data_IF_250337335050
#
_entry.id   IF_250337335050
#
_cell.length_a   1.000
_cell.length_b   1.000
_cell.length_c   1.000
_cell.angle_alpha   90.00
_cell.angle_beta   90.00
_cell.angle_gamma   90.00
#
_symmetry.space_group_name_H-M   'P 1'
#
loop_
_entity.id
_entity.type
_entity.pdbx_description
1 polymer ?
#
# COMPACT_ATOMS: atom_id res chain seq x y z
N UNK A 1 -42.30 30.97 11.38
CA UNK A 1 -42.38 30.06 12.60
C UNK A 1 -42.41 28.87 11.93
N UNK A 2 -41.10 28.46 11.22
CA UNK A 2 -41.08 26.89 10.44
C UNK A 2 -38.84 26.96 9.99
N UNK A 3 -38.18 27.28 10.83
CA UNK A 3 -37.08 26.97 10.23
C UNK A 3 -36.12 26.92 11.46
N UNK A 4 -36.69 25.73 12.64
CA UNK A 4 -36.22 25.53 13.64
C UNK A 4 -35.86 23.99 13.80
N UNK A 5 -36.25 23.32 12.97
CA UNK A 5 -37.01 21.71 13.03
C UNK A 5 -35.72 21.22 12.23
N UNK A 6 -34.60 21.76 11.49
CA UNK A 6 -33.61 20.59 10.32
C UNK A 6 -32.27 21.01 11.55
N UNK A 7 -32.15 20.59 12.45
CA UNK A 7 -30.89 21.22 12.92
C UNK A 7 -30.79 20.06 14.46
N UNK A 8 -30.88 18.72 14.02
CA UNK A 8 -30.50 17.76 14.97
C UNK A 8 -30.66 16.44 14.67
N UNK A 9 -29.16 16.02 13.98
CA UNK A 9 -28.79 15.25 13.20
C UNK A 9 -27.37 14.97 13.09
N UNK A 10 -26.60 15.65 13.50
CA UNK A 10 -25.03 15.39 13.14
C UNK A 10 -24.80 13.84 14.40
N UNK A 11 -24.62 12.78 14.05
CA UNK A 11 -24.33 11.64 14.69
C UNK A 11 -22.86 12.21 15.83
N UNK A 12 -23.53 11.62 17.34
CA UNK A 12 -22.25 11.77 18.80
C UNK A 12 -20.80 11.49 17.85
N UNK A 13 -19.56 12.69 18.63
CA UNK A 13 -18.78 12.89 17.67
C UNK A 13 -17.39 11.36 18.89
N UNK A 14 -18.16 10.64 19.05
CA UNK A 14 -17.63 9.21 19.92
C UNK A 14 -17.59 8.39 18.65
N UNK A 15 -18.42 8.45 17.44
CA UNK A 15 -18.16 7.64 16.18
C UNK A 15 -17.31 7.76 15.65
N UNK A 16 -17.26 8.89 14.97
CA UNK A 16 -15.79 9.21 14.58
C UNK A 16 -14.32 9.13 14.91
N UNK A 17 -14.38 9.01 16.56
CA UNK A 17 -12.87 8.73 17.01
C UNK A 17 -13.06 7.37 16.88
N UNK A 18 -14.02 6.96 17.15
CA UNK A 18 -13.81 4.88 16.69
C UNK A 18 -13.13 4.41 15.46
N UNK A 19 -13.96 5.42 14.59
CA UNK A 19 -13.75 4.88 13.65
C UNK A 19 -12.40 5.64 12.77
N UNK A 20 -11.73 7.01 13.40
CA UNK A 20 -10.53 7.26 12.80
C UNK A 20 -9.24 6.08 13.91
N UNK A 21 -9.78 5.84 15.17
CA UNK A 21 -8.95 4.99 15.74
C UNK A 21 -8.88 3.71 15.18
N UNK A 22 -10.15 2.91 14.72
CA UNK A 22 -10.37 1.67 13.90
C UNK A 22 -9.10 1.83 12.78
N UNK A 23 -9.04 2.83 11.79
CA UNK A 23 -8.45 3.29 10.27
C UNK A 23 -7.10 3.32 11.03
N UNK A 24 -7.00 4.17 12.31
CA UNK A 24 -5.11 4.11 12.76
C UNK A 24 -4.52 2.51 12.95
N UNK A 25 -5.21 1.82 13.65
CA UNK A 25 -5.22 0.89 13.98
C UNK A 25 -4.87 -0.04 12.71
N UNK A 26 -5.68 -0.29 12.12
CA UNK A 26 -5.79 -0.80 10.28
C UNK A 26 -4.67 -0.38 9.52
N UNK A 27 -4.06 0.23 9.63
CA UNK A 27 -2.50 0.71 9.42
C UNK A 27 -1.34 0.58 9.86
N UNK A 28 -1.53 0.07 11.20
CA UNK A 28 -0.41 0.02 11.63
C UNK A 28 -0.17 -1.40 11.66
N UNK A 29 -1.17 -2.35 11.84
CA UNK A 29 -1.09 -3.39 11.09
C UNK A 29 -0.97 -3.93 10.00
N UNK A 30 -1.06 -3.08 8.93
CA UNK A 30 -1.26 -3.00 7.79
C UNK A 30 0.20 -2.90 7.55
N UNK A 31 1.17 -1.71 8.11
CA UNK A 31 2.59 -1.27 7.84
C UNK A 31 3.48 -2.82 8.16
N UNK A 32 3.25 -3.42 9.67
CA UNK A 32 4.22 -4.41 9.99
C UNK A 32 3.92 -5.16 8.76
N UNK A 33 2.75 -5.95 8.41
CA UNK A 33 2.73 -7.26 7.45
C UNK A 33 3.74 -6.86 6.11
N UNK A 34 3.42 -5.23 5.97
CA UNK A 34 3.85 -4.84 4.38
C UNK A 34 5.68 -5.52 4.60
N UNK A 35 5.81 -4.77 6.16
CA UNK A 35 7.13 -4.94 6.00
C UNK A 35 8.12 -6.71 5.94
N UNK A 36 7.00 -7.49 6.59
CA UNK A 36 7.25 -8.52 6.51
C UNK A 36 7.11 -9.70 4.92
N UNK A 37 6.22 -8.64 4.26
CA UNK A 37 6.33 -9.29 2.76
C UNK A 37 7.23 -9.41 1.80
N UNK A 38 8.60 -8.60 2.12
CA UNK A 38 9.51 -9.09 1.65
C UNK A 38 10.63 -10.08 1.68
N UNK A 39 10.26 -10.36 2.95
CA UNK A 39 10.86 -11.85 3.30
C UNK A 39 10.08 -12.92 3.17
N UNK A 40 9.14 -13.17 3.05
CA UNK A 40 8.37 -14.06 2.87
C UNK A 40 8.55 -14.31 1.22
N UNK A 41 8.16 -13.53 0.76
CA UNK A 41 8.48 -13.15 -0.84
C UNK A 41 9.78 -13.92 -1.44
N UNK A 42 10.96 -13.56 -0.39
CA UNK A 42 12.51 -14.20 -0.67
C UNK A 42 12.39 -15.45 -0.64
N UNK A 43 11.73 -15.81 0.64
CA UNK A 43 11.61 -17.55 1.10
C UNK A 43 10.90 -17.75 0.32
N UNK A 44 9.89 -17.73 0.11
CA UNK A 44 9.37 -18.58 -1.51
C UNK A 44 10.04 -18.86 -2.48
N UNK A 45 10.49 -17.43 -3.06
CA UNK A 45 11.30 -17.11 -4.09
C UNK A 45 12.81 -18.47 -4.58
N UNK A 46 12.92 -18.40 -3.20
CA UNK A 46 13.99 -19.60 -2.89
C UNK A 46 13.89 -21.05 -3.05
N UNK A 47 12.40 -21.67 -2.74
CA UNK A 47 11.60 -22.82 -2.36
C UNK A 47 11.47 -22.89 -4.05
N UNK A 48 10.69 -21.87 -5.12
CA UNK A 48 9.80 -22.40 -6.27
C UNK A 48 10.90 -22.02 -7.20
N UNK A 49 11.43 -20.79 -7.15
CA UNK A 49 12.93 -20.66 -8.32
C UNK A 49 14.62 -21.11 -8.03
N UNK A 50 14.67 -22.03 -6.85
CA UNK A 50 15.94 -22.31 -5.96
C UNK A 50 16.99 -21.05 -6.50
N UNK A 51 16.63 -19.61 -6.26
CA UNK A 51 17.31 -18.57 -7.14
C UNK A 51 18.40 -18.32 -5.71
N UNK A 52 19.38 -17.90 -6.09
CA UNK A 52 20.63 -17.41 -4.96
C UNK A 52 20.31 -16.00 -4.79
N UNK A 53 19.80 -15.96 -3.62
CA UNK A 53 19.52 -14.47 -3.04
C UNK A 53 21.03 -13.95 -2.28
N UNK A 54 21.26 -12.87 -3.00
CA UNK A 54 22.49 -12.65 -2.08
C UNK A 54 22.66 -12.20 -0.67
N UNK A 55 23.66 -12.12 0.08
CA UNK A 55 24.07 -11.72 1.52
C UNK A 55 23.37 -10.61 1.51
N UNK A 56 23.89 -9.58 0.88
CA UNK A 56 23.58 -7.99 1.08
C UNK A 56 21.76 -7.89 0.43
N UNK A 57 21.73 -8.78 -0.05
CA UNK A 57 19.60 -8.74 -0.02
C UNK A 57 19.02 -9.32 1.30
N UNK A 58 19.59 -10.25 1.58
CA UNK A 58 19.41 -10.46 3.01
C UNK A 58 19.68 -9.62 4.33
N UNK A 59 20.83 -8.97 4.27
CA UNK A 59 21.37 -7.90 5.29
C UNK A 59 19.92 -6.54 5.02
N UNK A 60 19.74 -6.46 3.71
CA UNK A 60 18.32 -5.42 3.23
C UNK A 60 17.25 -5.63 4.04
N UNK A 61 16.59 -7.00 3.77
CA UNK A 61 15.51 -7.24 4.59
C UNK A 61 15.73 -7.52 5.88
N UNK A 62 16.40 -7.69 6.56
CA UNK A 62 16.75 -7.86 8.23
C UNK A 62 16.69 -6.54 8.72
N UNK A 63 17.25 -5.00 8.11
CA UNK A 63 17.10 -4.10 8.35
C UNK A 63 15.56 -3.38 8.25
N UNK A 64 15.02 -3.65 6.90
CA UNK A 64 13.61 -3.23 6.48
C UNK A 64 13.01 -3.45 7.81
N UNK A 65 12.81 -5.10 8.26
CA UNK A 65 12.44 -5.52 9.57
C UNK A 65 12.70 -5.19 10.95
N UNK A 66 13.81 -4.63 11.25
CA UNK A 66 14.60 -3.94 12.33
C UNK A 66 13.74 -2.25 12.28
N UNK A 67 13.72 -1.96 10.88
CA UNK A 67 12.87 -0.02 11.02
C UNK A 67 11.59 -0.31 11.75
N UNK A 68 10.73 -1.67 10.94
CA UNK A 68 9.11 -2.01 11.72
C UNK A 68 9.22 -2.36 12.59
N UNK A 69 9.98 -2.64 13.15
CA UNK A 69 10.22 -3.31 15.29
C UNK A 69 10.21 -2.32 16.25
N UNK A 70 11.47 -1.22 15.58
CA UNK A 70 11.62 -0.31 16.15
C UNK A 70 10.47 0.94 16.04
N UNK A 71 9.64 1.13 14.86
CA UNK A 71 8.58 1.96 14.75
C UNK A 71 7.40 1.17 15.52
N UNK A 72 6.98 0.15 15.85
CA UNK A 72 6.06 -0.50 17.06
C UNK A 72 6.37 -0.16 18.14
N UNK A 73 7.51 -0.45 18.54
CA UNK A 73 8.31 -0.19 19.91
C UNK A 73 8.06 1.05 19.96
N UNK A 74 8.39 2.24 19.51
CA UNK A 74 8.36 3.61 19.41
C UNK A 74 6.80 4.50 19.65
N UNK A 75 5.84 3.48 19.57
CA UNK A 75 4.32 3.67 18.89
C UNK A 75 3.93 2.69 20.21
N UNK A 76 3.53 2.27 21.48
CA UNK A 76 3.06 1.61 22.12
C UNK A 76 1.53 1.87 21.84
N UNK A 77 0.78 2.47 21.81
CA UNK A 77 -0.43 3.41 21.46
C UNK A 77 -1.13 2.21 20.51
N UNK A 78 -0.18 1.31 19.35
CA UNK A 78 -0.94 0.79 18.57
C UNK A 78 -0.78 -0.79 18.24
N UNK A 79 -0.58 -1.28 19.51
CA UNK A 79 -1.22 -2.34 19.83
C UNK A 79 -2.78 -3.09 19.75
N UNK A 80 -3.15 -3.49 18.98
CA UNK A 80 -4.05 -3.72 18.37
C UNK A 80 -4.38 -5.04 17.38
N UNK A 81 -5.54 -6.13 18.15
CA UNK A 81 -5.66 -7.64 18.93
C UNK A 81 -6.17 -7.93 17.27
N UNK A 82 -7.56 -6.98 16.78
CA UNK A 82 -8.51 -7.11 16.03
C UNK A 82 -7.79 -7.31 14.28
N UNK A 83 -6.80 -6.71 14.61
CA UNK A 83 -6.61 -6.42 12.79
C UNK A 83 -5.37 -7.41 12.04
N UNK A 84 -4.69 -8.76 12.79
CA UNK A 84 -4.09 -9.10 12.74
C UNK A 84 -4.49 -10.14 11.66
N UNK A 85 -5.68 -10.51 11.72
CA UNK A 85 -6.62 -12.04 9.98
C UNK A 85 -5.95 -11.16 8.98
N UNK A 86 -6.61 -10.08 9.14
CA UNK A 86 -6.94 -9.32 7.90
C UNK A 86 -5.05 -8.82 7.49
N UNK A 87 -3.65 -8.35 8.01
CA UNK A 87 -3.14 -8.42 8.27
C UNK A 87 -1.98 -9.64 7.27
N UNK A 88 -1.96 -11.14 8.14
CA UNK A 88 -1.86 -12.02 7.53
C UNK A 88 -2.45 -12.38 6.79
N UNK A 89 -3.92 -12.34 5.93
CA UNK A 89 -4.52 -12.27 4.99
C UNK A 89 -3.50 -11.25 3.49
N UNK A 90 -3.36 -10.30 4.10
CA UNK A 90 -2.95 -9.26 3.42
C UNK A 90 -1.50 -10.04 2.77
N UNK A 91 -0.62 -10.23 3.95
CA UNK A 91 0.85 -10.87 3.91
C UNK A 91 0.97 -12.01 3.36
N UNK A 92 0.24 -12.99 3.30
CA UNK A 92 -0.08 -13.99 2.29
C UNK A 92 -0.19 -13.61 0.52
N UNK A 93 -1.70 -12.70 0.82
CA UNK A 93 -1.52 -12.81 -0.72
C UNK A 93 -0.72 -11.72 -1.72
N UNK A 94 -0.12 -10.67 -1.04
CA UNK A 94 0.86 -10.19 -1.35
C UNK A 94 2.23 -10.79 -1.42
N UNK A 95 2.58 -11.45 -0.97
CA UNK A 95 4.37 -12.63 -1.10
C UNK A 95 3.52 -13.25 -1.83
N UNK A 96 2.24 -14.42 -2.29
CA UNK A 96 1.59 -14.91 -3.04
C UNK A 96 1.53 -14.16 -4.93
N UNK A 97 1.21 -13.00 -5.00
CA UNK A 97 1.13 -12.02 -6.23
C UNK A 97 2.70 -11.74 -6.92
N UNK A 98 3.54 -11.88 -5.52
CA UNK A 98 4.76 -11.39 -5.95
C UNK A 98 5.72 -12.59 -7.21
N UNK A 99 5.33 -13.44 -6.48
CA UNK A 99 5.93 -15.34 -6.84
C UNK A 99 4.90 -15.55 -8.13
N UNK A 100 3.88 -15.13 -8.14
CA UNK A 100 3.04 -15.70 -9.36
C UNK A 100 3.48 -14.63 -10.65
N UNK A 101 3.24 -13.71 -10.34
CA UNK A 101 3.74 -12.36 -11.17
C UNK A 101 4.52 -12.67 -12.02
N UNK A 102 5.93 -13.52 -10.99
CA UNK A 102 7.60 -14.01 -11.72
C UNK A 102 7.19 -15.61 -12.11
N UNK A 103 6.11 -16.20 -11.65
CA UNK A 103 6.05 -17.24 -12.56
C UNK A 103 5.44 -17.11 -13.85
N UNK A 104 4.46 -16.83 -14.11
CA UNK A 104 3.75 -15.86 -14.80
C UNK A 104 4.98 -15.18 -16.10
N UNK A 105 5.48 -14.33 -15.78
CA UNK A 105 6.88 -13.45 -16.55
C UNK A 105 7.76 -14.81 -17.10
N UNK A 106 7.90 -15.80 -16.57
CA UNK A 106 9.28 -16.84 -16.55
C UNK A 106 8.42 -18.25 -17.47
N UNK A 107 7.13 -18.05 -17.10
CA UNK A 107 6.83 -19.06 -18.33
C UNK A 107 6.46 -18.65 -19.33
N UNK A 108 5.22 -17.61 -19.88
CA UNK A 108 5.14 -17.00 -20.93
C UNK A 108 5.75 -16.04 -21.55
N UNK A 109 6.64 -15.50 -20.62
CA UNK A 109 7.28 -14.52 -21.24
C UNK A 109 6.29 -13.38 -22.04
N UNK A 110 5.21 -12.97 -21.62
CA UNK A 110 4.57 -11.99 -22.12
C UNK A 110 4.99 -10.28 -22.23
N UNK A 111 4.74 -9.78 -23.41
CA UNK A 111 4.94 -8.52 -22.90
C UNK A 111 4.20 -7.24 -21.96
N UNK A 112 5.62 -6.51 -21.80
CA UNK A 112 4.93 -5.68 -20.10
C UNK A 112 3.77 -4.89 -20.34
N UNK A 113 3.01 -4.86 -21.68
CA UNK A 113 1.83 -4.73 -22.05
C UNK A 113 0.50 -5.06 -21.86
N UNK A 114 1.29 -6.36 -22.16
CA UNK A 114 0.30 -7.82 -21.74
C UNK A 114 -0.08 -7.96 -20.36
N UNK A 115 1.17 -7.77 -19.94
CA UNK A 115 1.25 -8.26 -18.49
C UNK A 115 0.44 -6.96 -17.53
N UNK A 116 0.53 -5.61 -17.94
CA UNK A 116 -0.57 -4.87 -17.58
C UNK A 116 -2.08 -4.64 -17.70
N UNK A 117 -2.48 -4.91 -18.93
CA UNK A 117 -3.51 -5.31 -19.44
C UNK A 117 -4.11 -6.43 -18.56
N UNK A 118 -3.86 -7.36 -18.60
CA UNK A 118 -4.42 -8.75 -18.03
C UNK A 118 -4.17 -8.11 -16.32
N UNK A 119 -3.55 -7.75 -15.92
CA UNK A 119 -3.59 -7.54 -14.14
C UNK A 119 -4.97 -6.11 -14.45
N UNK A 120 -5.11 -4.87 -14.81
CA UNK A 120 -5.74 -4.59 -14.75
C UNK A 120 -7.39 -4.44 -15.21
N UNK A 121 -7.16 -5.92 -15.62
CA UNK A 121 -8.32 -6.67 -16.90
C UNK A 121 -9.06 -7.71 -15.46
N UNK A 122 -8.17 -8.59 -15.28
CA UNK A 122 -8.79 -9.02 -13.89
C UNK A 122 -9.01 -8.35 -12.64
N UNK A 123 -8.77 -7.07 -12.47
CA UNK A 123 -9.35 -6.00 -11.51
C UNK A 123 -10.97 -5.84 -11.87
N UNK A 124 -10.99 -5.77 -12.57
CA UNK A 124 -12.69 -5.02 -13.48
C UNK A 124 -13.82 -5.80 -12.49
N UNK A 125 -13.17 -7.43 -12.36
CA UNK A 125 -14.47 -8.21 -12.13
C UNK A 125 -14.62 -8.02 -10.16
N UNK A 126 -13.61 -7.67 -9.54
CA UNK A 126 -13.18 -7.33 -8.43
C UNK A 126 -13.77 -6.30 -7.99
N UNK A 127 -13.50 -4.74 -8.63
CA UNK A 127 -13.84 -3.72 -8.30
C UNK A 127 -15.78 -3.56 -8.65
N UNK A 128 -15.56 -4.99 -9.50
CA UNK A 128 -17.26 -4.23 -9.32
C UNK A 128 -18.38 -5.18 -8.15
N UNK A 129 -17.81 -6.51 -7.82
CA UNK A 129 -17.78 -7.12 -6.29
C UNK A 129 -17.80 -6.11 -5.27
N UNK A 130 -16.58 -5.30 -5.29
CA UNK A 130 -16.45 -3.84 -4.11
C UNK A 130 -17.80 -3.13 -4.41
N UNK A 131 -18.18 -2.57 -5.69
CA UNK A 131 -19.12 -1.86 -6.15
C UNK A 131 -20.72 -1.76 -5.84
N UNK A 132 -20.82 -2.97 -5.88
CA UNK A 132 -21.90 -4.45 -4.86
C UNK A 132 -22.24 -4.17 -3.57
N UNK A 133 -20.95 -4.48 -3.03
CA UNK A 133 -20.94 -4.10 -1.19
C UNK A 133 -21.41 -3.27 -1.27
N UNK A 134 -20.88 -1.78 -1.83
CA UNK A 134 -20.89 -0.75 -1.64
C UNK A 134 -22.34 -0.01 -1.70
N UNK A 135 -22.71 1.18 -1.45
CA UNK A 135 -23.69 1.62 -1.72
C UNK A 135 -24.07 2.24 -2.87
N UNK A 136 -24.58 1.48 -3.84
CA UNK A 136 -24.79 1.40 -5.31
C UNK A 136 -25.74 2.66 -5.61
N UNK A 137 -26.50 3.34 -4.44
CA UNK A 137 -27.44 4.21 -4.74
C UNK A 137 -26.62 5.72 -4.90
N UNK A 138 -25.41 5.85 -4.17
CA UNK A 138 -24.44 6.62 -3.42
C UNK A 138 -23.37 6.96 -5.02
N UNK A 139 -23.10 5.90 -5.62
CA UNK A 139 -22.33 6.28 -6.87
C UNK A 139 -22.76 6.94 -7.95
N UNK A 140 -23.64 6.84 -8.54
CA UNK A 140 -24.22 7.75 -10.07
C UNK A 140 -24.80 9.12 -9.69
N UNK A 141 -24.96 9.70 -8.33
CA UNK A 141 -24.57 10.60 -7.74
C UNK A 141 -23.44 11.57 -7.34
N UNK A 142 -22.65 10.73 -7.38
CA UNK A 142 -21.24 11.00 -7.08
C UNK A 142 -20.29 11.30 -8.43
N UNK A 143 -20.67 10.67 -9.43
CA UNK A 143 -20.63 10.96 -11.28
C UNK A 143 -21.25 11.82 -11.40
N UNK A 144 -22.51 12.17 -11.28
CA UNK A 144 -23.52 13.24 -11.53
C UNK A 144 -22.50 14.65 -11.04
N UNK A 145 -22.22 14.60 -9.84
CA UNK A 145 -21.63 15.58 -9.57
C UNK A 145 -20.29 16.61 -9.51
N UNK A 146 -19.35 15.60 -10.29
CA UNK A 146 -17.95 16.29 -10.54
C UNK A 146 -18.49 16.93 -11.55
N UNK A 147 -17.41 17.58 -11.32
CA UNK A 147 -16.84 18.98 -12.08
C UNK A 147 -16.19 18.69 -13.42
N UNK A 148 -16.32 19.65 -14.13
CA UNK A 148 -14.84 19.44 -15.81
C UNK A 148 -13.90 19.23 -15.23
N UNK A 149 -13.33 20.23 -14.24
CA UNK A 149 -12.11 20.05 -13.19
C UNK A 149 -11.41 18.93 -12.79
N UNK A 150 -12.55 18.17 -12.41
CA UNK A 150 -12.81 17.07 -11.38
C UNK A 150 -12.11 16.21 -12.53
N UNK A 151 -13.24 15.75 -13.50
CA UNK A 151 -12.70 14.94 -14.74
C UNK A 151 -11.31 15.11 -14.91
N UNK A 152 -10.78 16.34 -15.23
CA UNK A 152 -8.79 16.40 -15.69
C UNK A 152 -8.32 15.64 -14.66
N UNK A 153 -8.57 15.90 -13.38
CA UNK A 153 -7.49 15.32 -12.22
C UNK A 153 -8.04 13.63 -12.43
N UNK A 154 -9.07 13.26 -12.67
CA UNK A 154 -9.44 11.91 -12.47
C UNK A 154 -9.06 11.25 -14.19
N UNK A 155 -8.59 11.85 -15.09
CA UNK A 155 -7.84 11.44 -16.22
C UNK A 155 -6.50 11.46 -15.95
N UNK A 156 -5.73 12.60 -15.29
CA UNK A 156 -4.69 12.92 -14.85
C UNK A 156 -4.26 11.80 -14.36
N UNK A 157 -4.73 10.74 -13.00
CA UNK A 157 -4.70 10.45 -11.97
C UNK A 157 -4.47 8.96 -12.66
N UNK A 158 -5.77 8.72 -13.58
CA UNK A 158 -5.32 7.43 -14.44
C UNK A 158 -4.43 6.95 -15.37
N UNK A 159 -3.38 8.30 -16.10
CA UNK A 159 -2.75 8.89 -16.69
C UNK A 159 -1.41 8.19 -16.03
N UNK A 160 -1.16 8.73 -14.62
CA UNK A 160 -0.07 8.40 -13.19
C UNK A 160 0.19 7.04 -13.28
N UNK A 161 -1.54 6.61 -12.74
CA UNK A 161 -1.14 5.26 -12.31
C UNK A 161 -1.15 3.48 -13.44
N UNK A 162 -1.59 4.32 -14.83
CA UNK A 162 -1.01 3.41 -15.96
C UNK A 162 0.28 3.70 -16.02
N UNK A 163 0.63 4.59 -15.92
CA UNK A 163 2.68 5.14 -16.09
C UNK A 163 3.17 4.16 -15.34
N UNK A 164 2.84 3.96 -13.57
CA UNK A 164 3.12 3.38 -12.62
C UNK A 164 3.19 1.70 -12.80
N UNK A 165 2.01 1.58 -13.21
CA UNK A 165 2.07 0.09 -13.92
C UNK A 165 2.61 -0.80 -14.36
N UNK A 166 3.30 0.22 -16.05
CA UNK A 166 3.99 -0.06 -16.67
C UNK A 166 5.72 -0.13 -16.25
N UNK A 167 5.68 1.23 -15.56
CA UNK A 167 7.26 0.88 -14.71
C UNK A 167 7.40 -0.35 -13.94
N UNK A 168 5.87 -0.77 -13.24
CA UNK A 168 6.28 -1.69 -11.88
C UNK A 168 6.55 -2.85 -12.63
N UNK A 169 6.33 -3.63 -13.72
CA UNK A 169 6.05 -4.55 -14.09
C UNK A 169 7.37 -4.57 -15.42
N UNK A 170 7.55 -3.27 -15.42
CA UNK A 170 8.75 -3.65 -16.31
C UNK A 170 10.15 -3.72 -15.75
N UNK A 171 10.12 -3.12 -14.49
CA UNK A 171 11.03 -3.86 -13.65
C UNK A 171 10.95 -4.70 -12.78
N UNK A 172 9.71 -5.91 -13.00
CA UNK A 172 9.58 -7.04 -12.47
C UNK A 172 10.19 -8.04 -13.64
N UNK A 173 9.93 -7.81 -14.49
CA UNK A 173 10.81 -8.21 -15.90
C UNK A 173 12.27 -8.40 -15.72
N UNK A 174 12.55 -7.22 -15.37
CA UNK A 174 14.46 -6.50 -15.61
C UNK A 174 14.95 -7.48 -14.06
N UNK A 175 13.70 -7.34 -13.24
CA UNK A 175 14.46 -8.07 -11.61
C UNK A 175 14.25 -9.55 -11.10
N UNK A 176 14.63 -9.57 -10.04
CA UNK A 176 13.65 -10.45 -9.28
C UNK A 176 13.02 -10.20 -8.08
N UNK A 177 11.93 -11.03 -7.42
CA UNK A 177 10.84 -10.68 -7.27
C UNK A 177 11.08 -10.26 -6.27
N UNK A 178 11.79 -10.50 -5.51
CA UNK A 178 12.56 -10.02 -3.83
C UNK A 178 12.96 -8.50 -4.13
N UNK A 179 14.00 -8.43 -5.33
CA UNK A 179 14.66 -7.21 -5.64
C UNK A 179 13.53 -5.67 -6.26
N UNK A 180 12.59 -6.25 -6.97
CA UNK A 180 11.16 -5.77 -6.68
C UNK A 180 10.57 -5.15 -5.64
N UNK A 181 10.13 -6.11 -4.71
CA UNK A 181 9.79 -5.42 -3.44
C UNK A 181 10.58 -4.35 -2.89
N UNK A 182 11.65 -4.84 -2.53
CA UNK A 182 12.61 -3.94 -2.12
C UNK A 182 12.85 -2.77 -2.53
N UNK A 183 13.28 -2.31 -3.47
CA UNK A 183 12.96 -1.33 -4.78
C UNK A 183 11.64 -0.31 -4.56
N UNK A 184 10.05 -1.05 -3.57
CA UNK A 184 8.94 -0.38 -3.55
C UNK A 184 9.45 0.29 -1.87
N UNK A 185 10.15 -0.70 -1.35
CA UNK A 185 10.23 0.19 0.07
C UNK A 185 10.90 1.10 0.11
N UNK A 186 12.28 0.93 -0.80
CA UNK A 186 13.09 2.67 -0.70
C UNK A 186 12.37 3.48 -1.77
N UNK A 187 11.25 3.06 -2.53
CA UNK A 187 10.81 4.43 -3.06
C UNK A 187 9.97 4.83 -2.24
N UNK A 188 8.95 4.20 -1.16
CA UNK A 188 8.25 5.16 -0.21
C UNK A 188 9.32 5.87 0.63
N UNK A 189 10.49 5.48 1.26
CA UNK A 189 11.67 6.10 1.97
C UNK A 189 11.43 7.75 1.18
N UNK A 190 11.86 7.83 -0.43
CA UNK A 190 12.15 8.96 -0.98
C UNK A 190 10.76 9.87 -1.14
N UNK A 191 10.09 9.24 -1.06
CA UNK A 191 8.94 10.27 -1.40
C UNK A 191 8.87 11.04 0.26
N UNK A 192 9.10 10.19 1.17
CA UNK A 192 8.72 11.10 2.79
C UNK A 192 10.04 11.97 3.09
N UNK A 193 10.97 11.64 2.18
CA UNK A 193 11.89 13.05 2.31
C UNK A 193 12.04 13.52 1.28
N UNK A 194 11.27 13.83 0.39
CA UNK A 194 10.92 14.63 -0.44
C UNK A 194 9.74 15.68 0.03
N UNK A 195 8.45 15.11 0.90
CA UNK A 195 7.59 15.79 1.88
C UNK A 195 7.97 16.18 2.73
N UNK A 196 9.32 15.66 3.50
CA UNK A 196 9.68 16.63 4.45
C UNK A 196 10.93 17.87 3.99
N UNK A 197 11.23 17.63 3.03
CA UNK A 197 12.03 19.15 2.32
C UNK A 197 11.02 20.46 2.19
N UNK A 198 9.86 19.75 1.57
CA UNK A 198 8.84 21.12 1.63
C UNK A 198 8.08 21.28 1.97
N UNK A 199 7.52 21.02 3.38
CA UNK A 199 6.50 20.70 4.67
C UNK A 199 6.95 20.54 5.94
N UNK A 200 8.31 21.23 6.68
CA UNK A 200 8.87 21.25 7.92
C UNK A 200 7.94 20.97 9.13
N UNK A 201 6.43 21.67 8.94
CA UNK A 201 5.32 22.17 10.21
C UNK A 201 4.95 20.67 10.62
N UNK A 202 4.50 20.16 9.59
CA UNK A 202 3.45 19.28 9.82
C UNK A 202 4.06 17.39 9.99
N UNK A 203 4.98 17.50 9.65
CA UNK A 203 5.69 16.54 10.05
C UNK A 203 6.38 15.86 11.40
N UNK A 204 6.78 17.18 11.98
CA UNK A 204 7.27 17.20 13.39
C UNK A 204 5.95 16.45 14.44
N UNK A 205 4.83 16.46 14.06
CA UNK A 205 3.98 16.02 14.72
C UNK A 205 3.97 14.62 15.00
N UNK A 206 4.56 13.78 13.81
CA UNK A 206 4.03 11.90 13.56
C UNK A 206 5.21 11.57 13.60
N UNK A 207 6.59 12.15 13.47
CA UNK A 207 7.75 11.37 13.20
C UNK A 207 8.53 11.26 14.72
N UNK A 208 8.14 10.76 15.73
CA UNK A 208 9.22 10.13 16.63
C UNK A 208 10.85 9.98 16.31
N UNK A 209 11.39 10.55 17.22
CA UNK A 209 12.48 10.76 16.85
C UNK A 209 13.83 9.43 16.10
N UNK A 210 13.27 8.29 16.85
CA UNK A 210 13.38 6.87 16.44
C UNK A 210 13.15 6.89 15.19
N UNK A 211 12.25 7.19 14.45
CA UNK A 211 12.30 6.89 12.54
C UNK A 211 13.09 7.90 11.99
N UNK A 212 13.59 8.77 12.51
CA UNK A 212 14.23 9.92 11.82
C UNK A 212 16.24 9.08 11.47
N UNK A 213 16.50 8.56 12.21
CA UNK A 213 17.33 7.54 12.40
C UNK A 213 17.53 6.67 11.07
N UNK A 214 15.87 5.78 11.21
CA UNK A 214 16.15 4.64 10.72
C UNK A 214 15.87 5.02 8.94
N UNK A 215 15.57 6.27 8.85
CA UNK A 215 15.28 6.53 7.43
C UNK A 215 16.61 6.61 6.81
N UNK A 216 17.91 7.09 7.40
CA UNK A 216 18.89 7.48 6.82
C UNK A 216 19.88 5.52 6.88
N UNK A 217 19.24 4.83 7.34
CA UNK A 217 20.41 3.74 7.15
C UNK A 217 19.83 2.90 6.14
N UNK A 218 18.64 2.77 5.77
CA UNK A 218 17.76 2.28 4.66
C UNK A 218 18.32 2.94 3.41
N UNK A 219 19.13 4.14 3.28
CA UNK A 219 19.03 4.68 1.95
C UNK A 219 20.86 4.41 1.92
#
# INVERSE_FOLDING_TARGET
MGDALLQKNEPPAKGKIVEIIGWMLLFCVCSVSMSLTPHLSAILEIIFFKSRISMRTWAALIVILLGAVMFVISNPSLYAIGGYLFAFANLASAAAYAVYVKFVINTIKPSTMDLVLYNNLLSLPLLLAFMWIDDITTIPKAFASISAEGWVWVGLSILVAASISFAGFGLQAAVTATTNTVCQHCSKMVSLGILKTEDSSLLDTQTTSCGKGFCIVCC
#
